data_IF_181397872858
#
_entry.id   IF_181397872858
#
_cell.length_a   1.000
_cell.length_b   1.000
_cell.length_c   1.000
_cell.angle_alpha   90.00
_cell.angle_beta   90.00
_cell.angle_gamma   90.00
#
_symmetry.space_group_name_H-M   'P 1'
#
loop_
_entity.id
_entity.type
_entity.pdbx_description
1 polymer ?
#
# COMPACT_ATOMS: atom_id res chain seq x y z
N UNK A 1 4.97 3.97 -18.93
CA UNK A 1 3.67 4.19 -18.44
C UNK A 1 3.25 4.16 -17.11
N UNK A 2 2.40 4.91 -16.67
CA UNK A 2 2.41 4.71 -15.04
C UNK A 2 0.54 4.56 -15.08
N UNK A 3 1.08 3.46 -14.01
CA UNK A 3 -0.44 2.61 -13.67
C UNK A 3 -1.94 3.43 -13.41
N UNK A 4 -2.00 5.30 -13.45
CA UNK A 4 -2.98 6.01 -13.39
C UNK A 4 -3.47 6.29 -14.70
N UNK A 5 -1.96 6.50 -15.61
CA UNK A 5 -2.38 6.50 -17.51
C UNK A 5 -2.80 5.53 -17.80
N UNK A 6 -2.77 4.02 -17.77
CA UNK A 6 -3.02 2.93 -18.47
C UNK A 6 -4.46 2.84 -18.40
N UNK A 7 -4.77 2.89 -16.37
CA UNK A 7 -5.67 3.11 -16.27
C UNK A 7 -7.00 4.41 -16.87
N UNK A 8 -6.58 5.52 -17.18
CA UNK A 8 -7.91 6.15 -17.82
C UNK A 8 -7.76 5.78 -19.54
N UNK A 9 -7.14 5.02 -20.00
CA UNK A 9 -6.85 4.37 -21.32
C UNK A 9 -7.91 3.29 -21.01
N UNK A 10 -7.82 2.52 -20.23
CA UNK A 10 -8.61 1.21 -20.00
C UNK A 10 -9.87 1.67 -19.57
N UNK A 11 -10.34 2.29 -18.84
CA UNK A 11 -11.73 3.14 -18.48
C UNK A 11 -12.22 3.85 -19.89
N UNK A 12 -11.83 4.78 -20.45
CA UNK A 12 -12.20 4.74 -21.70
C UNK A 12 -12.07 3.60 -22.84
N UNK A 13 -11.80 3.03 -22.55
CA UNK A 13 -11.86 1.75 -23.79
C UNK A 13 -13.52 0.81 -23.14
N UNK A 14 -13.48 0.55 -21.83
CA UNK A 14 -14.62 -0.41 -21.17
C UNK A 14 -15.76 0.57 -21.21
N UNK A 15 -15.74 2.18 -21.52
CA UNK A 15 -16.99 3.30 -21.45
C UNK A 15 -17.51 3.13 -22.93
N UNK A 16 -16.86 2.80 -23.91
CA UNK A 16 -16.62 2.76 -25.64
C UNK A 16 -17.39 1.35 -25.58
N UNK A 17 -16.94 -0.19 -25.04
CA UNK A 17 -17.79 -0.80 -25.25
C UNK A 17 -18.26 -1.75 -23.99
N UNK A 18 -19.45 -0.38 -23.29
CA UNK A 18 -20.15 -0.58 -22.43
C UNK A 18 -19.94 -1.66 -21.14
N UNK A 19 -18.47 -1.86 -21.29
CA UNK A 19 -17.79 -2.83 -20.18
C UNK A 19 -18.08 -2.13 -18.88
N UNK A 20 -17.97 -3.14 -18.16
CA UNK A 20 -17.38 -2.54 -16.13
C UNK A 20 -15.76 -1.85 -16.33
N UNK A 21 -16.22 -0.25 -15.76
CA UNK A 21 -15.00 0.00 -16.09
C UNK A 21 -13.88 -0.85 -15.14
N UNK A 22 -12.49 -0.59 -15.56
CA UNK A 22 -11.47 -1.09 -14.66
C UNK A 22 -11.69 -1.23 -12.95
N UNK A 23 -11.13 -1.80 -12.08
CA UNK A 23 -11.53 -1.23 -10.78
C UNK A 23 -9.64 -0.52 -10.75
N UNK A 24 -9.85 1.04 -9.83
CA UNK A 24 -8.85 1.85 -9.74
C UNK A 24 -7.93 1.00 -9.39
N UNK A 25 -6.50 1.63 -9.43
CA UNK A 25 -5.47 0.83 -8.98
C UNK A 25 -5.18 1.53 -7.99
N UNK A 26 -4.98 0.81 -7.37
CA UNK A 26 -4.07 1.03 -5.58
C UNK A 26 -5.44 0.89 -4.77
N UNK A 27 -6.73 0.72 -4.66
CA UNK A 27 -7.74 0.66 -3.89
C UNK A 27 -7.67 -0.95 -3.56
N UNK A 28 -6.87 -1.99 -3.89
CA UNK A 28 -6.76 -3.12 -2.84
C UNK A 28 -5.71 -2.63 -2.50
N UNK A 29 -4.58 -2.35 -2.83
CA UNK A 29 -3.31 -1.87 -2.88
C UNK A 29 -2.95 -1.09 -1.13
N UNK A 30 -3.97 -0.45 -0.83
CA UNK A 30 -3.90 0.72 0.56
C UNK A 30 -3.83 -0.36 1.89
N UNK A 31 -4.89 -1.54 1.69
CA UNK A 31 -5.34 -2.91 2.49
C UNK A 31 -3.55 -3.30 2.99
N UNK A 32 -3.14 -3.26 1.68
CA UNK A 32 -1.70 -4.49 1.57
C UNK A 32 -0.64 -3.48 2.08
N UNK A 33 -0.45 -2.17 1.48
CA UNK A 33 0.47 -0.65 2.39
C UNK A 33 -0.38 -0.58 3.39
N UNK A 34 -1.06 -0.40 4.46
CA UNK A 34 -1.48 -0.20 5.48
C UNK A 34 -1.00 -1.53 6.34
N UNK A 35 -0.79 -2.89 6.08
CA UNK A 35 -0.09 -3.93 7.08
C UNK A 35 1.24 -4.14 7.14
N UNK A 36 1.94 -3.64 5.94
CA UNK A 36 2.89 -3.68 5.49
C UNK A 36 3.71 -2.35 6.59
N UNK A 37 3.03 -1.20 6.59
CA UNK A 37 3.33 0.20 7.37
C UNK A 37 3.29 -0.13 8.44
N UNK A 38 2.12 -1.22 9.15
CA UNK A 38 2.05 -1.64 10.56
C UNK A 38 2.91 -2.40 11.39
N UNK A 39 3.67 -3.57 9.98
CA UNK A 39 4.51 -4.54 10.38
C UNK A 39 5.61 -3.61 10.54
N UNK A 40 6.22 -2.85 9.49
CA UNK A 40 7.18 -1.81 9.79
C UNK A 40 7.51 -1.25 11.11
N UNK A 41 6.37 -0.36 11.04
CA UNK A 41 5.90 0.57 12.45
C UNK A 41 6.50 -0.91 13.42
N UNK A 42 5.88 -1.90 13.91
CA UNK A 42 6.31 -2.74 14.68
C UNK A 42 7.94 -3.41 15.04
N UNK A 43 8.71 -3.62 13.89
CA UNK A 43 9.78 -3.88 13.74
C UNK A 43 10.53 -2.87 14.34
N UNK A 44 10.24 -1.49 13.69
CA UNK A 44 11.38 -0.52 14.65
C UNK A 44 10.93 0.01 15.95
N UNK A 45 9.59 -0.43 16.42
CA UNK A 45 9.41 0.03 17.80
C UNK A 45 9.79 -1.25 18.78
N UNK A 46 10.54 -2.30 18.28
CA UNK A 46 10.89 -3.28 18.71
C UNK A 46 12.25 -3.49 19.28
N UNK A 47 13.10 -2.12 18.88
CA UNK A 47 14.34 -2.15 19.25
C UNK A 47 14.73 -2.52 20.63
N UNK A 48 15.47 -3.64 21.06
CA UNK A 48 15.20 -3.96 22.15
C UNK A 48 16.04 -2.65 23.03
N UNK A 49 15.37 -2.40 24.44
CA UNK A 49 15.80 -1.20 25.45
C UNK A 49 17.44 -1.15 25.36
N UNK A 50 17.84 0.39 25.67
CA UNK A 50 18.55 0.98 26.91
C UNK A 50 18.13 -0.48 27.65
N UNK A 51 19.53 -1.25 28.22
CA UNK A 51 19.04 -1.75 29.63
C UNK A 51 20.59 -1.31 29.80
N UNK A 52 20.28 0.15 30.66
CA UNK A 52 21.12 0.29 32.07
C UNK A 52 21.56 -0.71 32.65
N UNK A 53 23.10 -1.27 33.21
CA UNK A 53 23.36 -2.13 33.85
C UNK A 53 23.29 -1.91 35.16
N UNK A 54 22.72 -2.74 35.83
CA UNK A 54 22.34 -2.27 37.35
C UNK A 54 23.64 -1.94 38.05
N UNK A 55 23.57 -0.70 38.82
CA UNK A 55 25.44 -0.07 39.46
C UNK A 55 24.54 -0.67 40.95
N UNK A 56 25.24 -1.95 41.44
CA UNK A 56 25.34 -2.53 42.50
C UNK A 56 26.59 -3.03 42.95
#
# INVERSE_FOLDING_TARGET
MDAIQQHMIDSHRAAQHGELPPPLPGRHDWSVLRAIRDRYRRKWSARPGNSSPPVG
#
